data_IF_351918691805
#
_entry.id   IF_351918691805
#
_cell.length_a   1.000
_cell.length_b   1.000
_cell.length_c   1.000
_cell.angle_alpha   90.00
_cell.angle_beta   90.00
_cell.angle_gamma   90.00
#
_symmetry.space_group_name_H-M   'P 1'
#
loop_
_entity.id
_entity.type
_entity.pdbx_description
1 polymer ?
#
# COMPACT_ATOMS: atom_id res chain seq x y z
N UNK A 1 -13.87 -3.61 -1.50
CA UNK A 1 -13.32 -4.46 -0.43
C UNK A 1 -11.77 -4.44 -0.13
N UNK A 2 -10.79 -4.96 -1.16
CA UNK A 2 -9.29 -4.60 -1.31
C UNK A 2 -8.81 -2.74 -0.71
N UNK A 3 -9.24 -2.20 -1.14
CA UNK A 3 -8.87 -0.72 -0.41
C UNK A 3 -8.85 -0.42 0.72
N UNK A 4 -10.22 -0.65 1.20
CA UNK A 4 -10.54 -0.79 3.08
C UNK A 4 -9.68 -1.98 3.61
N UNK A 5 -9.06 -2.65 3.07
CA UNK A 5 -8.37 -3.92 3.90
C UNK A 5 -6.89 -3.32 3.36
N UNK A 6 -6.48 -2.45 2.48
CA UNK A 6 -5.21 -1.82 2.14
C UNK A 6 -4.97 -0.91 3.21
N UNK A 7 -6.09 -0.51 3.41
CA UNK A 7 -5.50 0.97 4.53
C UNK A 7 -5.06 0.10 5.88
N UNK A 8 -5.59 -1.29 6.37
CA UNK A 8 -5.30 -1.81 7.29
C UNK A 8 -4.46 -2.99 6.86
N UNK A 9 -3.03 -2.88 6.69
CA UNK A 9 -2.79 -4.10 6.72
C UNK A 9 -3.07 -5.37 7.91
N UNK A 10 -3.40 -6.60 7.46
CA UNK A 10 -3.94 -7.12 8.23
C UNK A 10 -4.17 -6.74 9.68
N UNK A 11 -5.50 -6.58 9.78
CA UNK A 11 -5.64 -5.86 11.11
C UNK A 11 -5.59 -7.37 12.24
N UNK A 12 -4.71 -7.73 13.19
CA UNK A 12 -4.21 -8.77 13.56
C UNK A 12 -5.67 -9.24 14.76
N UNK A 13 -6.15 -10.12 14.58
CA UNK A 13 -7.43 -10.70 15.82
C UNK A 13 -7.26 -9.89 16.99
N UNK A 14 -8.08 -9.31 17.73
CA UNK A 14 -7.97 -8.45 18.52
C UNK A 14 -6.82 -7.24 18.41
N UNK A 15 -7.19 -6.15 17.77
CA UNK A 15 -6.55 -5.55 17.75
C UNK A 15 -6.49 -4.53 18.78
N UNK A 16 -7.75 -4.35 19.13
CA UNK A 16 -8.03 -3.25 20.28
C UNK A 16 -7.00 -3.93 21.26
N UNK A 17 -7.43 -5.08 21.81
CA UNK A 17 -6.55 -5.95 22.47
C UNK A 17 -5.46 -5.75 22.46
N UNK A 18 -4.70 -5.81 21.73
CA UNK A 18 -3.53 -5.38 21.00
C UNK A 18 -2.70 -4.58 21.49
N UNK A 19 -3.48 -3.07 20.95
CA UNK A 19 -2.82 -2.11 21.15
C UNK A 19 -3.15 -1.36 22.25
N UNK A 20 -4.88 -1.86 23.57
CA UNK A 20 -4.35 -1.93 25.11
C UNK A 20 -2.92 -1.86 25.42
N UNK A 21 -2.21 -3.40 25.17
CA UNK A 21 -1.50 -3.41 25.93
C UNK A 21 -0.02 -2.54 25.71
N UNK A 22 0.26 -2.02 24.84
CA UNK A 22 1.30 -1.19 24.31
C UNK A 22 0.68 0.43 25.60
N UNK A 23 1.98 0.83 25.54
CA UNK A 23 2.23 2.11 26.51
C UNK A 23 1.23 3.42 25.17
N UNK A 24 0.62 4.33 26.16
CA UNK A 24 0.25 5.18 25.51
C UNK A 24 0.85 5.83 23.60
N UNK A 25 1.68 6.30 23.69
CA UNK A 25 2.56 6.88 22.67
C UNK A 25 2.90 5.77 21.79
N UNK A 26 3.30 4.34 22.02
CA UNK A 26 3.39 3.53 20.93
C UNK A 26 1.75 3.25 20.44
N UNK A 27 0.79 3.03 21.08
CA UNK A 27 -0.79 3.24 20.30
C UNK A 27 -0.95 4.51 19.66
N UNK A 28 -0.75 5.51 20.51
CA UNK A 28 -0.68 6.59 19.52
C UNK A 28 -0.02 6.53 17.89
N UNK A 29 1.01 6.68 18.01
CA UNK A 29 2.12 6.08 17.29
C UNK A 29 1.33 5.34 15.79
N UNK A 30 0.94 3.84 16.30
CA UNK A 30 0.77 3.13 15.29
C UNK A 30 -0.74 3.63 14.57
N UNK A 31 -1.60 4.32 15.70
CA UNK A 31 -3.09 5.08 14.71
C UNK A 31 -2.11 6.28 13.90
N UNK A 32 -1.40 6.49 14.40
CA UNK A 32 -1.11 7.69 13.47
C UNK A 32 -0.25 7.35 12.07
N UNK A 33 0.21 6.41 11.91
CA UNK A 33 1.30 5.54 11.34
C UNK A 33 -0.25 5.04 10.34
N UNK A 34 -0.86 3.98 10.44
CA UNK A 34 -2.19 4.05 9.82
C UNK A 34 -3.09 4.80 9.28
N UNK A 35 -2.96 5.53 9.89
CA UNK A 35 -4.00 6.93 9.66
C UNK A 35 -3.13 7.44 8.10
N UNK A 36 -2.07 8.03 8.73
CA UNK A 36 -0.70 8.41 7.14
C UNK A 36 -0.51 7.45 6.35
N UNK A 37 -0.73 5.99 6.16
CA UNK A 37 -0.57 5.34 4.52
C UNK A 37 -1.95 5.22 4.04
N UNK A 38 -3.33 5.86 5.23
CA UNK A 38 -4.83 5.58 4.36
C UNK A 38 -4.79 6.73 3.56
N UNK A 39 -3.98 7.77 4.20
CA UNK A 39 -4.36 8.78 3.47
C UNK A 39 -3.10 9.45 2.23
N UNK A 40 -2.38 8.61 1.90
CA UNK A 40 -1.59 8.36 1.13
C UNK A 40 -2.06 7.51 -0.42
N UNK A 41 -2.92 6.26 0.49
CA UNK A 41 -3.21 5.30 -0.45
C UNK A 41 -4.56 6.11 -1.51
N UNK A 42 -5.11 7.02 -0.10
CA UNK A 42 -6.56 7.37 -1.06
C UNK A 42 -5.70 9.00 -1.92
N UNK A 43 -4.73 9.73 -1.91
CA UNK A 43 -4.42 10.31 -2.43
C UNK A 43 -3.98 9.52 -4.01
N UNK A 44 -3.10 8.18 -3.54
CA UNK A 44 -2.56 8.28 -5.20
C UNK A 44 -3.86 7.54 -5.47
N UNK A 45 -4.50 6.84 -4.90
CA UNK A 45 -6.27 6.57 -5.67
C UNK A 45 -7.07 7.69 -6.40
N UNK A 46 -6.85 9.29 -5.68
CA UNK A 46 -7.37 10.09 -6.86
C UNK A 46 -6.65 10.79 -7.44
N UNK A 47 -4.91 10.33 -7.47
CA UNK A 47 -4.36 10.71 -9.04
C UNK A 47 -4.36 9.68 -9.82
N UNK A 48 -5.17 8.46 -9.78
CA UNK A 48 -4.78 7.59 -10.65
C UNK A 48 -6.47 7.56 -11.33
N UNK A 49 -7.33 8.42 -10.51
CA UNK A 49 -8.83 9.00 -10.98
C UNK A 49 -9.03 10.15 -12.09
N UNK A 50 -8.39 10.91 -11.23
CA UNK A 50 -8.63 12.62 -11.42
C UNK A 50 -7.25 12.74 -12.34
N UNK A 51 -6.10 12.13 -12.67
CA UNK A 51 -5.18 12.68 -13.59
C UNK A 51 -4.59 11.11 -14.17
N UNK A 52 -6.00 10.55 -14.97
CA UNK A 52 -5.06 9.26 -15.16
C UNK A 52 -3.96 9.25 -16.48
N UNK A 53 -4.72 10.12 -17.97
CA UNK A 53 -4.37 10.52 -19.07
C UNK A 53 -3.06 11.37 -18.96
N UNK A 54 -2.86 12.13 -17.45
CA UNK A 54 -1.30 12.99 -17.10
C UNK A 54 -0.89 11.65 -16.95
N UNK A 55 -1.07 10.43 -16.23
CA UNK A 55 0.06 9.99 -15.29
C UNK A 55 -0.03 8.47 -16.49
N UNK A 56 -0.79 8.76 -17.55
CA UNK A 56 0.05 7.50 -18.84
C UNK A 56 0.77 8.00 -19.93
N UNK A 57 0.75 9.79 -20.37
CA UNK A 57 1.51 10.54 -20.97
C UNK A 57 2.41 10.18 -21.23
N UNK A 58 3.36 9.29 -20.21
CA UNK A 58 4.92 9.20 -20.31
C UNK A 58 5.55 10.69 -19.87
N UNK A 59 5.51 11.39 -19.78
CA UNK A 59 6.21 12.84 -19.46
C UNK A 59 6.95 12.66 -17.97
N UNK A 60 7.93 13.71 -17.99
CA UNK A 60 8.70 13.59 -17.05
C UNK A 60 8.13 13.59 -15.45
N UNK A 61 7.00 14.30 -15.63
CA UNK A 61 6.42 13.95 -14.33
C UNK A 61 5.70 13.47 -14.14
N UNK A 62 4.88 12.44 -14.70
CA UNK A 62 3.96 11.77 -14.70
C UNK A 62 4.93 10.34 -14.12
N UNK A 63 6.13 10.44 -15.09
CA UNK A 63 7.20 9.07 -15.09
C UNK A 63 7.75 8.86 -13.42
N UNK A 64 7.78 10.58 -12.72
CA UNK A 64 8.45 10.70 -11.28
C UNK A 64 6.65 9.96 -10.34
N UNK A 65 5.73 10.45 -10.91
CA UNK A 65 4.84 10.04 -10.02
C UNK A 65 4.68 8.77 -10.01
N UNK A 66 4.75 8.37 -11.02
CA UNK A 66 4.49 6.43 -11.25
C UNK A 66 5.72 5.79 -10.50
N UNK A 67 6.83 6.16 -10.61
CA UNK A 67 7.74 5.86 -9.73
C UNK A 67 7.69 5.85 -8.75
N UNK A 68 7.16 6.98 -7.59
CA UNK A 68 6.88 7.15 -6.40
C UNK A 68 5.86 6.63 -6.06
N UNK A 69 4.86 6.01 -6.79
CA UNK A 69 3.77 4.83 -6.09
C UNK A 69 4.53 3.85 -6.04
N UNK A 70 4.93 3.22 -7.57
CA UNK A 70 5.94 1.78 -7.48
C UNK A 70 6.64 1.64 -6.44
N UNK A 71 8.09 2.61 -5.96
CA UNK A 71 8.86 2.66 -4.67
C UNK A 71 7.72 2.62 -3.76
N UNK A 72 6.97 3.11 -3.08
CA UNK A 72 5.90 3.14 -2.50
C UNK A 72 5.17 1.59 -1.89
N UNK A 73 4.48 1.29 -3.12
CA UNK A 73 3.83 -0.36 -3.06
C UNK A 73 5.25 -1.17 -3.17
N UNK A 74 6.41 -1.16 -3.97
CA UNK A 74 7.36 -2.08 -3.68
C UNK A 74 7.68 -1.95 -2.42
N UNK A 75 7.85 -1.10 -1.85
CA UNK A 75 8.41 -0.40 -0.43
C UNK A 75 7.48 -1.79 0.47
N UNK A 76 6.15 -1.69 0.57
CA UNK A 76 4.93 -2.40 1.24
C UNK A 76 5.26 -3.85 1.20
N UNK A 77 5.59 -3.98 -0.63
CA UNK A 77 5.41 -5.42 -0.40
C UNK A 77 6.52 -6.24 -0.04
N UNK A 78 7.92 -5.99 0.03
CA UNK A 78 9.21 -5.75 0.91
C UNK A 78 8.78 -5.91 2.38
N UNK A 79 8.12 -5.16 3.41
CA UNK A 79 7.72 -4.68 4.52
C UNK A 79 7.36 -5.76 5.11
N UNK A 80 6.03 -5.98 4.32
CA UNK A 80 5.03 -7.30 4.89
C UNK A 80 5.45 -8.13 4.95
N UNK A 81 6.29 -9.58 4.23
CA UNK A 81 6.93 -10.41 4.52
C UNK A 81 7.68 -10.36 5.84
N UNK A 82 8.48 -9.07 5.89
CA UNK A 82 9.29 -8.71 7.71
C UNK A 82 9.09 -8.57 8.48
N UNK A 83 7.40 -8.01 8.49
CA UNK A 83 7.11 -7.87 9.65
C UNK A 83 7.02 -9.45 10.15
N UNK A 84 6.60 -10.80 9.70
CA UNK A 84 6.36 -12.02 10.68
C UNK A 84 5.46 -11.91 10.73
N UNK A 85 3.89 -11.32 10.02
CA UNK A 85 2.68 -11.54 10.86
C UNK A 85 2.12 -13.02 10.42
N UNK A 86 3.26 -14.04 9.75
CA UNK A 86 2.09 -14.80 9.52
C UNK A 86 1.52 -15.96 10.44
N UNK A 87 2.76 -15.98 12.08
CA UNK A 87 1.65 -17.06 13.16
C UNK A 87 0.70 -16.26 13.66
N UNK A 88 0.41 -14.80 13.51
CA UNK A 88 -0.72 -14.43 14.36
C UNK A 88 -1.82 -14.35 13.50
N UNK A 89 -1.81 -14.88 11.84
CA UNK A 89 -3.02 -15.13 11.05
C UNK A 89 -3.60 -16.81 11.01
N UNK A 90 -4.03 -16.44 12.31
CA UNK A 90 -5.17 -17.95 12.78
C UNK A 90 -5.90 -18.02 11.85
N UNK A 91 -6.87 -17.35 11.42
CA UNK A 91 -8.33 -17.42 10.86
C UNK A 91 -7.54 -17.68 8.75
N UNK A 92 -8.46 -18.07 8.26
CA UNK A 92 -8.13 -18.42 6.71
C UNK A 92 -8.55 -17.38 6.01
N UNK A 93 -8.89 -16.35 6.68
CA UNK A 93 -9.63 -15.19 5.66
C UNK A 93 -8.79 -14.00 5.99
N UNK A 94 -7.82 -13.85 7.21
CA UNK A 94 -7.05 -13.14 7.44
C UNK A 94 -5.50 -13.57 6.56
N UNK A 95 -5.44 -15.00 6.69
CA UNK A 95 -4.48 -15.33 5.79
C UNK A 95 -4.46 -15.11 3.69
N UNK A 96 -5.95 -15.45 3.68
CA UNK A 96 -6.60 -14.98 2.32
C UNK A 96 -6.35 -13.33 1.79
N UNK A 97 -6.98 -12.47 2.87
CA UNK A 97 -6.20 -10.83 2.92
C UNK A 97 -4.99 -10.16 2.95
N UNK A 98 -4.50 -10.72 3.82
CA UNK A 98 -2.31 -10.77 3.76
C UNK A 98 -1.70 -11.07 2.02
N UNK A 99 -2.34 -12.62 1.52
CA UNK A 99 -1.99 -12.90 0.45
C UNK A 99 -2.53 -11.99 -0.89
N UNK A 100 -3.35 -11.52 -1.14
CA UNK A 100 -4.38 -10.63 -1.23
C UNK A 100 -3.28 -8.92 -1.57
N UNK A 101 -3.49 -9.14 -0.31
CA UNK A 101 -2.54 -7.47 -0.25
C UNK A 101 -1.29 -7.43 -0.62
N UNK A 102 -0.45 -8.44 -0.61
CA UNK A 102 0.71 -8.80 -1.16
C UNK A 102 0.56 -8.89 -2.38
N UNK A 103 -0.53 -9.78 -3.10
CA UNK A 103 -0.67 -9.74 -4.83
C UNK A 103 -1.11 -8.10 -5.03
N UNK A 104 -1.81 -7.00 -4.67
CA UNK A 104 -2.08 -5.96 -4.77
C UNK A 104 -0.97 -4.96 -4.88
N UNK A 105 0.25 -5.04 -3.84
CA UNK A 105 1.34 -4.40 -3.77
C UNK A 105 2.42 -4.66 -5.29
N UNK A 106 2.51 -6.17 -5.51
CA UNK A 106 2.94 -6.43 -6.83
C UNK A 106 2.52 -6.22 -7.84
N UNK A 107 1.10 -5.69 -7.96
CA UNK A 107 0.48 -5.38 -9.60
C UNK A 107 0.92 -4.05 -9.40
N UNK A 108 0.68 -3.18 -8.29
CA UNK A 108 0.42 -1.70 -8.35
C UNK A 108 2.10 -1.44 -8.85
N UNK A 109 3.21 -1.91 -8.23
CA UNK A 109 4.67 -1.65 -7.92
C UNK A 109 5.09 -2.10 -9.33
N UNK A 110 4.76 -3.16 -9.96
CA UNK A 110 5.32 -3.91 -11.19
C UNK A 110 4.48 -2.80 -12.47
N UNK A 111 3.26 -2.42 -12.07
CA UNK A 111 2.53 -1.52 -13.52
C UNK A 111 3.19 -0.32 -13.62
N UNK A 112 3.13 0.87 -12.09
CA UNK A 112 3.59 1.88 -11.99
C UNK A 112 5.29 1.67 -12.46
N UNK A 113 5.81 0.99 -11.52
CA UNK A 113 7.40 0.75 -12.09
C UNK A 113 7.53 0.68 -13.50
N UNK A 114 6.88 -0.28 -14.28
CA UNK A 114 6.84 0.04 -15.57
C UNK A 114 6.61 1.14 -16.65
N UNK A 115 5.98 2.23 -16.19
CA UNK A 115 5.16 3.58 -16.17
C UNK A 115 6.13 4.21 -16.42
N UNK A 116 7.06 4.07 -15.23
CA UNK A 116 8.08 4.88 -14.79
C UNK A 116 9.50 4.77 -15.42
N UNK A 117 9.77 3.58 -15.94
CA UNK A 117 10.61 2.96 -16.68
C UNK A 117 11.30 3.19 -18.31
N UNK A 118 9.43 3.10 -18.69
CA UNK A 118 9.65 2.88 -20.28
C UNK A 118 9.14 4.27 -20.87
N UNK A 119 9.82 4.95 -21.50
CA UNK A 119 9.32 6.21 -22.18
C UNK A 119 8.50 5.52 -23.35
N UNK A 120 6.97 6.32 -22.65
CA UNK A 120 6.20 6.40 -24.23
C UNK A 120 6.59 7.58 -25.13
N UNK A 121 7.52 7.26 -26.48
CA UNK A 121 7.82 8.56 -27.21
C UNK A 121 6.14 9.04 -28.00
N UNK A 122 5.60 10.23 -27.43
CA UNK A 122 4.85 10.88 -27.98
C UNK A 122 5.29 11.88 -29.15
N UNK A 123 4.83 10.75 -30.92
CA UNK A 123 4.48 11.16 -32.04
C UNK A 123 3.62 12.50 -31.92
#
# INVERSE_FOLDING_TARGET
>A
MTLILAVFTPIPPNWDENLAKLPELHRRFAIAQNLAIGAVIAVFGLLCVGFADELASGSTMARLWCGAIALWWGGRLALLPWLGVKPSLTQPMLRVGFNLLRLECAIYAVGFGWLAGFPRTTF
#
